data_IF_684503035040
#
_entry.id   IF_684503035040
#
_cell.length_a   1.000
_cell.length_b   1.000
_cell.length_c   1.000
_cell.angle_alpha   90.00
_cell.angle_beta   90.00
_cell.angle_gamma   90.00
#
_symmetry.space_group_name_H-M   'P 1'
#
loop_
_entity.id
_entity.type
_entity.pdbx_description
1 polymer ?
#
# COMPACT_ATOMS: atom_id res chain seq x y z
N UNK A 1 5.63 -20.88 31.48
CA UNK A 1 4.61 -20.10 30.37
C UNK A 1 5.55 -18.81 30.36
N UNK A 2 7.03 -18.67 30.34
CA UNK A 2 7.04 -16.95 30.34
C UNK A 2 7.81 -16.64 28.75
N UNK A 3 9.03 -17.75 28.22
CA UNK A 3 9.97 -17.95 27.46
C UNK A 3 9.50 -18.23 26.03
N UNK A 4 7.76 -18.37 25.93
CA UNK A 4 7.41 -18.72 24.64
C UNK A 4 6.96 -16.97 24.25
N UNK A 5 6.73 -16.33 25.11
CA UNK A 5 6.26 -15.31 24.90
C UNK A 5 6.80 -14.05 24.12
N UNK A 6 7.87 -13.97 24.35
CA UNK A 6 9.06 -13.20 23.45
C UNK A 6 9.28 -13.41 22.60
N UNK A 7 9.41 -14.99 22.09
CA UNK A 7 9.47 -15.16 20.29
C UNK A 7 8.32 -15.08 19.83
N UNK A 8 7.03 -14.84 20.38
CA UNK A 8 6.18 -14.28 19.79
C UNK A 8 5.81 -13.12 19.19
N UNK A 9 6.12 -11.83 19.66
CA UNK A 9 6.03 -11.10 19.45
C UNK A 9 7.30 -10.31 18.34
N UNK A 10 8.02 -11.36 18.86
CA UNK A 10 9.44 -10.72 17.74
C UNK A 10 9.24 -11.68 16.32
N UNK A 11 8.06 -12.52 16.41
CA UNK A 11 7.98 -13.39 15.17
C UNK A 11 6.86 -12.77 14.75
N UNK A 12 5.96 -12.18 15.22
CA UNK A 12 4.80 -10.85 14.77
C UNK A 12 5.56 -10.36 14.19
N UNK A 13 6.10 -9.53 14.84
CA UNK A 13 7.15 -8.61 14.21
C UNK A 13 7.58 -8.35 12.71
N UNK A 14 8.65 -9.18 13.18
CA UNK A 14 9.27 -9.69 11.61
C UNK A 14 8.38 -10.27 10.80
N UNK A 15 7.58 -11.25 10.88
CA UNK A 15 6.36 -11.63 9.59
C UNK A 15 5.53 -10.11 9.19
N UNK A 16 5.31 -9.28 9.80
CA UNK A 16 4.53 -7.72 9.26
C UNK A 16 5.69 -7.34 8.65
N UNK A 17 6.96 -7.10 9.12
CA UNK A 17 8.28 -6.31 8.20
C UNK A 17 8.10 -7.29 6.97
N UNK A 18 8.25 -8.71 6.89
CA UNK A 18 8.76 -9.23 6.13
C UNK A 18 7.50 -9.02 4.80
N UNK A 19 6.08 -8.96 5.18
CA UNK A 19 5.42 -8.60 4.50
C UNK A 19 5.45 -7.69 3.53
N UNK A 20 5.51 -6.36 4.59
CA UNK A 20 5.72 -4.99 4.04
C UNK A 20 6.52 -4.77 2.90
N UNK A 21 7.86 -5.62 3.23
CA UNK A 21 9.11 -5.59 2.53
C UNK A 21 9.07 -6.14 1.17
N UNK A 22 8.56 -7.35 1.38
CA UNK A 22 8.11 -8.40 0.29
C UNK A 22 6.93 -7.70 -0.60
N UNK A 23 6.00 -6.84 -0.48
CA UNK A 23 4.99 -6.25 -1.55
C UNK A 23 5.40 -5.43 -2.39
N UNK A 24 6.04 -4.36 -1.25
CA UNK A 24 7.26 -3.36 -2.29
C UNK A 24 7.77 -4.24 -3.62
N UNK A 25 9.18 -4.68 -3.69
CA UNK A 25 9.78 -6.07 -4.03
C UNK A 25 8.82 -6.43 -4.94
N UNK A 26 8.06 -7.48 -5.05
CA UNK A 26 7.13 -7.95 -5.60
C UNK A 26 6.60 -6.71 -6.62
N UNK A 27 6.13 -5.83 -6.01
CA UNK A 27 5.27 -4.70 -6.81
C UNK A 27 6.23 -4.17 -8.04
N UNK A 28 7.97 -3.97 -8.07
CA UNK A 28 8.44 -3.66 -8.55
C UNK A 28 9.01 -4.63 -9.50
N UNK A 29 8.95 -5.94 -9.01
CA UNK A 29 9.22 -7.11 -9.66
C UNK A 29 8.03 -7.21 -10.96
N UNK A 30 6.87 -7.12 -10.41
CA UNK A 30 5.43 -7.42 -11.42
C UNK A 30 5.14 -6.03 -12.35
N UNK A 31 6.11 -4.78 -11.82
CA UNK A 31 5.99 -3.41 -13.21
C UNK A 31 6.76 -4.06 -13.92
N UNK A 32 8.02 -4.74 -13.47
CA UNK A 32 9.21 -4.75 -14.71
C UNK A 32 8.31 -5.98 -15.62
N UNK A 33 8.24 -7.24 -15.41
CA UNK A 33 7.38 -8.20 -16.13
C UNK A 33 6.82 -7.88 -16.63
N UNK A 34 5.86 -7.19 -16.40
CA UNK A 34 4.62 -6.43 -17.44
C UNK A 34 5.14 -5.10 -18.72
N UNK A 35 6.78 -4.54 -18.06
CA UNK A 35 6.76 -3.73 -19.31
C UNK A 35 6.09 -2.35 -19.59
N UNK A 36 5.66 -2.02 -18.44
CA UNK A 36 4.72 -0.88 -18.21
C UNK A 36 5.67 0.20 -18.23
N UNK A 37 5.35 1.22 -19.75
CA UNK A 37 6.27 2.12 -20.26
C UNK A 37 5.67 3.31 -19.62
N UNK A 38 4.05 3.38 -19.92
CA UNK A 38 3.09 4.82 -19.84
C UNK A 38 3.64 5.16 -18.18
N UNK A 39 3.55 6.32 -17.65
CA UNK A 39 2.86 6.76 -16.40
C UNK A 39 1.86 6.49 -15.85
N UNK A 40 0.43 7.05 -16.43
CA UNK A 40 -0.47 6.50 -16.48
C UNK A 40 -1.08 5.04 -16.00
N UNK A 41 -0.15 3.96 -16.91
CA UNK A 41 -0.77 2.80 -16.81
C UNK A 41 0.38 2.60 -15.55
N UNK A 42 1.49 2.82 -15.03
CA UNK A 42 1.95 2.69 -13.85
C UNK A 42 1.35 3.10 -12.79
N UNK A 43 1.28 4.26 -12.50
CA UNK A 43 -0.01 4.55 -11.81
C UNK A 43 -1.40 4.02 -11.05
N UNK A 44 -2.27 3.33 -12.54
CA UNK A 44 -2.75 2.36 -12.56
C UNK A 44 -2.80 1.07 -11.98
N UNK A 45 -1.55 0.33 -12.41
CA UNK A 45 -0.51 -0.74 -11.93
C UNK A 45 -0.74 -0.65 -10.11
N UNK A 46 0.38 0.36 -10.07
CA UNK A 46 0.26 0.68 -7.97
C UNK A 46 -0.68 0.35 -7.56
N UNK A 47 -2.25 1.19 -7.82
CA UNK A 47 -3.20 1.26 -7.30
C UNK A 47 -4.48 -0.09 -7.38
N UNK A 48 -3.83 -0.40 -8.25
CA UNK A 48 -4.62 -2.01 -8.64
C UNK A 48 -3.91 -2.90 -7.92
N UNK A 49 -2.47 -3.01 -7.76
CA UNK A 49 -1.83 -3.61 -7.01
C UNK A 49 -1.74 -3.87 -5.24
N UNK A 50 -2.13 -2.79 -4.67
CA UNK A 50 -2.21 -2.49 -3.47
C UNK A 50 -3.43 -2.00 -3.36
N UNK A 51 -4.72 -2.35 -3.96
CA UNK A 51 -6.07 -2.46 -3.87
C UNK A 51 -6.53 -3.76 -3.38
N UNK A 52 -6.92 -4.50 -2.15
CA UNK A 52 -7.21 -5.19 -1.90
C UNK A 52 -8.34 -6.33 -3.21
N UNK A 53 -7.45 -7.81 -3.17
CA UNK A 53 -7.88 -8.47 -4.60
C UNK A 53 -8.65 -9.92 -4.29
N UNK A 54 -8.76 -10.07 -3.02
CA UNK A 54 -8.82 -11.08 -2.91
C UNK A 54 -9.46 -11.06 -0.43
N UNK A 55 -10.51 -11.73 -0.60
CA UNK A 55 -10.27 -11.70 0.95
C UNK A 55 -9.02 -12.68 1.63
N UNK A 56 -7.83 -12.42 1.95
CA UNK A 56 -6.99 -12.88 2.56
C UNK A 56 -6.19 -12.42 4.30
N UNK A 57 -5.49 -13.36 4.23
CA UNK A 57 -4.63 -13.07 5.79
C UNK A 57 -3.74 -12.07 5.28
N UNK A 58 -3.20 -12.07 4.20
CA UNK A 58 -2.19 -11.29 3.95
C UNK A 58 -2.81 -9.50 4.51
N UNK A 59 -4.03 -9.45 3.70
CA UNK A 59 -4.32 -7.88 3.62
C UNK A 59 -5.33 -7.58 5.08
N UNK A 60 -5.78 -8.42 5.81
CA UNK A 60 -6.30 -8.65 7.28
C UNK A 60 -4.83 -8.15 7.91
N UNK A 61 -3.63 -8.14 7.65
CA UNK A 61 -2.74 -7.66 8.62
C UNK A 61 -2.71 -6.13 8.53
N UNK A 62 -3.06 -5.62 7.21
CA UNK A 62 -2.82 -4.29 7.28
C UNK A 62 -3.80 -3.36 8.03
N UNK A 63 -4.67 -4.15 8.34
CA UNK A 63 -6.05 -3.62 9.44
C UNK A 63 -5.56 -3.87 11.05
N UNK A 64 -4.80 -5.08 11.46
CA UNK A 64 -4.18 -5.10 12.76
C UNK A 64 -2.62 -4.42 13.18
N UNK A 65 -2.23 -3.56 12.26
CA UNK A 65 -1.11 -2.58 11.97
C UNK A 65 -1.60 -1.58 13.05
N UNK A 66 -2.59 -0.64 12.76
CA UNK A 66 -3.35 0.21 13.20
C UNK A 66 -2.87 0.23 14.71
N UNK A 67 -4.10 -0.97 15.31
CA UNK A 67 -4.41 -1.03 16.67
C UNK A 67 -2.74 -1.61 17.13
N UNK A 68 -1.77 -2.44 16.90
CA UNK A 68 -0.62 -2.38 17.26
C UNK A 68 0.57 -1.21 17.35
N UNK A 69 0.44 -0.21 16.50
CA UNK A 69 0.94 0.84 16.63
C UNK A 69 0.52 2.16 17.36
N UNK A 70 -0.60 1.94 17.29
CA UNK A 70 -0.80 2.64 18.50
C UNK A 70 -0.80 2.21 20.15
N UNK A 71 0.02 1.01 20.21
CA UNK A 71 0.17 0.88 21.29
C UNK A 71 2.09 0.05 21.59
N UNK A 72 2.52 0.24 20.38
CA UNK A 72 4.10 -0.09 20.63
C UNK A 72 4.62 0.76 19.32
N UNK A 73 5.93 1.38 19.51
CA UNK A 73 6.24 2.60 19.14
C UNK A 73 7.21 1.96 17.86
N UNK A 74 7.54 0.33 18.44
CA UNK A 74 8.44 -0.42 17.03
C UNK A 74 7.56 -0.68 15.88
N UNK A 75 6.12 -1.24 15.72
CA UNK A 75 4.78 -1.34 14.82
C UNK A 75 4.93 0.09 14.40
N UNK A 76 4.86 1.55 15.22
CA UNK A 76 4.52 2.63 14.52
C UNK A 76 5.57 3.01 13.70
N UNK A 77 6.96 2.80 14.04
CA UNK A 77 8.17 3.48 13.04
C UNK A 77 8.03 2.21 11.55
N UNK A 78 7.45 1.14 11.82
CA UNK A 78 7.94 0.25 10.40
C UNK A 78 6.45 0.60 9.94
N UNK A 79 5.39 0.99 10.14
CA UNK A 79 3.95 1.71 9.32
C UNK A 79 4.32 2.77 8.93
N UNK A 80 5.00 3.74 9.61
CA UNK A 80 5.58 5.24 8.96
C UNK A 80 6.19 5.03 8.28
N UNK A 81 6.96 4.49 8.31
CA UNK A 81 8.84 4.34 6.96
C UNK A 81 8.32 3.36 5.97
N UNK A 82 6.66 2.59 5.68
CA UNK A 82 6.28 1.98 4.62
C UNK A 82 5.55 2.82 4.28
N UNK A 83 4.74 3.68 4.58
CA UNK A 83 4.03 4.87 4.18
C UNK A 83 4.34 5.79 3.39
N UNK A 84 5.66 6.20 4.32
CA UNK A 84 6.60 7.25 3.66
C UNK A 84 7.14 6.37 2.23
N UNK A 85 7.74 4.93 2.35
CA UNK A 85 8.16 4.85 0.88
C UNK A 85 6.74 4.62 -0.24
N UNK A 86 5.84 4.13 0.52
CA UNK A 86 4.57 4.19 -0.53
C UNK A 86 4.44 5.63 -1.13
N UNK A 87 4.07 6.07 -0.30
CA UNK A 87 3.88 8.08 -0.73
C UNK A 87 5.36 8.52 -1.70
N UNK A 88 6.18 8.23 -1.56
CA UNK A 88 7.27 8.35 -2.54
C UNK A 88 7.45 7.94 -3.58
N UNK A 89 6.94 6.40 -3.41
CA UNK A 89 6.74 5.83 -5.16
C UNK A 89 5.36 6.54 -5.81
N UNK A 90 4.73 6.83 -4.89
CA UNK A 90 3.38 7.91 -6.07
C UNK A 90 3.83 9.13 -6.14
N UNK A 91 4.49 9.62 -5.12
CA UNK A 91 5.34 10.91 -5.85
C UNK A 91 5.96 10.89 -6.95
N UNK A 92 6.45 10.43 -7.10
CA UNK A 92 7.75 9.81 -8.16
C UNK A 92 6.96 9.79 -9.75
N UNK A 93 5.68 8.71 -9.24
CA UNK A 93 4.72 8.38 -10.80
C UNK A 93 4.01 9.72 -10.97
N UNK A 94 3.21 10.53 -10.09
CA UNK A 94 2.80 11.98 -10.52
C UNK A 94 3.82 12.83 -10.55
N UNK A 95 4.76 13.13 -10.35
CA UNK A 95 6.03 13.59 -10.85
C UNK A 95 6.52 13.91 -12.22
N UNK A 96 6.85 12.34 -12.66
CA UNK A 96 7.10 12.02 -14.08
C UNK A 96 6.22 11.91 -14.74
N UNK A 97 4.79 11.75 -14.43
CA UNK A 97 3.68 11.90 -15.83
C UNK A 97 3.11 13.65 -15.67
N UNK A 98 3.54 14.35 -14.53
CA UNK A 98 3.44 15.50 -14.70
C UNK A 98 4.59 15.97 -15.85
N UNK A 99 5.98 15.75 -15.47
CA UNK A 99 6.56 16.22 -16.33
C UNK A 99 6.34 15.95 -17.92
N UNK A 100 5.89 14.84 -17.81
CA UNK A 100 5.42 14.26 -19.59
C UNK A 100 4.52 14.56 -20.18
N UNK A 101 3.92 15.44 -19.17
CA UNK A 101 2.49 15.93 -19.70
C UNK A 101 1.23 14.69 -19.58
N UNK A 102 1.29 13.69 -19.62
CA UNK A 102 0.23 12.87 -18.83
C UNK A 102 -0.66 13.24 -17.87
N UNK A 103 -0.31 14.11 -16.72
CA UNK A 103 -0.94 14.56 -15.44
C UNK A 103 -1.02 15.68 -15.40
N UNK A 104 -1.91 16.62 -14.79
CA UNK A 104 -2.20 17.88 -14.22
C UNK A 104 -2.28 18.19 -13.03
N UNK A 105 -1.02 18.01 -12.15
CA UNK A 105 -1.16 18.52 -10.95
C UNK A 105 -0.36 19.63 -10.50
N UNK A 106 -1.17 19.83 -9.86
CA UNK A 106 -0.15 21.62 -9.05
C UNK A 106 1.10 21.24 -7.94
N UNK A 107 0.81 19.93 -7.06
CA UNK A 107 1.59 19.68 -6.21
C UNK A 107 2.00 18.08 -6.24
N UNK A 108 2.32 17.69 -6.85
CA UNK A 108 2.61 15.93 -6.90
C UNK A 108 2.72 15.56 -4.89
N UNK A 109 3.45 16.28 -4.40
CA UNK A 109 3.64 15.58 -3.44
C UNK A 109 2.34 16.22 -2.49
N UNK A 110 1.06 16.82 -2.34
CA UNK A 110 -0.24 17.02 -1.80
C UNK A 110 -0.91 15.60 -2.52
N UNK A 111 -0.45 15.41 -3.87
CA UNK A 111 -1.85 14.58 -4.71
C UNK A 111 -1.31 12.90 -4.45
N UNK A 112 -0.21 12.82 -4.42
CA UNK A 112 0.24 11.39 -3.61
C UNK A 112 -0.65 11.41 -2.36
N UNK A 113 -0.49 12.31 -1.70
CA UNK A 113 -0.66 11.80 0.32
C UNK A 113 -2.38 11.83 -0.27
N UNK A 114 -3.05 12.52 -0.96
CA UNK A 114 -4.42 11.96 -1.08
C UNK A 114 -5.00 11.17 -1.83
N UNK A 115 -3.83 10.34 -2.53
CA UNK A 115 -4.34 8.56 -3.36
C UNK A 115 -4.09 8.43 -2.32
N UNK A 116 -3.06 8.04 -1.72
CA UNK A 116 -2.89 7.18 -0.14
C UNK A 116 -3.46 7.38 0.32
N UNK A 117 -4.59 8.50 1.00
CA UNK A 117 -5.57 8.63 1.97
C UNK A 117 -6.83 7.65 1.75
N UNK A 118 -7.15 7.79 0.27
CA UNK A 118 -8.09 7.57 -0.15
C UNK A 118 -8.06 5.67 -0.68
N UNK A 119 -6.72 5.26 -1.27
CA UNK A 119 -6.38 3.85 -1.05
C UNK A 119 -6.35 3.42 -0.03
N UNK A 120 -5.97 3.98 1.08
CA UNK A 120 -5.99 2.86 2.41
C UNK A 120 -7.19 3.08 3.07
N UNK A 121 -8.35 3.93 2.95
CA UNK A 121 -9.79 3.86 2.80
C UNK A 121 -10.05 3.08 2.27
N UNK A 122 -10.42 3.34 0.76
CA UNK A 122 -10.83 2.14 -0.16
C UNK A 122 -10.57 0.65 0.48
N UNK A 123 -9.27 0.29 0.55
CA UNK A 123 -8.53 -0.92 0.91
C UNK A 123 -9.38 -1.79 2.54
N UNK A 124 -9.52 -0.45 3.24
CA UNK A 124 -9.94 -0.84 4.58
C UNK A 124 -11.71 -1.81 4.47
N UNK A 125 -12.37 -0.35 3.81
CA UNK A 125 -13.41 -1.40 3.14
C UNK A 125 -13.72 -2.30 2.29
N UNK A 126 -12.95 -2.79 1.82
CA UNK A 126 -12.90 -3.93 0.73
C UNK A 126 -12.04 -5.26 2.04
N UNK A 127 -11.39 -4.96 2.81
CA UNK A 127 -11.42 -6.07 3.59
C UNK A 127 -12.49 -6.51 4.37
N UNK A 128 -12.92 -5.59 4.25
CA UNK A 128 -13.90 -5.85 5.94
C UNK A 128 -15.26 -6.73 5.06
N UNK A 129 -15.68 -6.30 3.91
CA UNK A 129 -16.60 -6.44 2.84
C UNK A 129 -16.05 -6.70 1.37
N UNK A 130 -15.23 -7.92 1.06
CA UNK A 130 -15.09 -7.98 -0.25
C UNK A 130 -15.93 -8.12 -1.42
N UNK A 131 -15.66 -7.40 -2.71
CA UNK A 131 -16.44 -7.95 -3.83
C UNK A 131 -15.78 -7.55 -5.27
N UNK A 132 -15.82 -8.46 -6.00
CA UNK A 132 -14.97 -7.81 -7.28
C UNK A 132 -15.76 -6.29 -7.74
N UNK A 133 -17.36 -6.38 -7.68
CA UNK A 133 -17.76 -5.01 -7.97
C UNK A 133 -17.24 -3.90 -7.48
N UNK A 134 -17.43 -4.07 -5.87
CA UNK A 134 -16.76 -3.00 -4.96
C UNK A 134 -15.02 -2.23 -5.18
N UNK A 135 -14.45 -3.25 -5.50
CA UNK A 135 -13.17 -3.20 -5.67
C UNK A 135 -13.10 -2.75 -7.28
N UNK A 136 -13.95 -2.70 -8.16
CA UNK A 136 -13.50 -2.37 -10.02
C UNK A 136 -14.07 -0.86 -9.56
N UNK A 137 -14.75 -0.64 -8.37
CA UNK A 137 -15.82 0.66 -8.59
C UNK A 137 -15.03 1.32 -7.61
N UNK A 138 -14.25 0.98 -6.59
CA UNK A 138 -13.38 1.78 -6.30
C UNK A 138 -11.92 2.68 -7.04
N UNK A 139 -11.48 1.05 -7.67
CA UNK A 139 -10.41 1.60 -8.93
C UNK A 139 -10.75 2.61 -9.56
N UNK A 140 -11.60 2.37 -9.70
CA UNK A 140 -12.14 3.37 -11.56
C UNK A 140 -12.68 4.97 -10.18
N UNK A 141 -12.75 4.97 -8.87
CA UNK A 141 -12.93 6.26 -8.52
C UNK A 141 -11.76 7.12 -7.99
N UNK A 142 -10.24 6.03 -7.96
CA UNK A 142 -8.74 6.76 -7.41
C UNK A 142 -8.70 7.39 -8.87
N UNK A 143 -8.28 6.57 -9.75
CA UNK A 143 -8.20 7.04 -11.02
C UNK A 143 -8.72 7.32 -12.25
#
# INVERSE_FOLDING_TARGET
MYHYYSNWEELKFDAIKKMLDDDIVDYFSMKKERNIEKISEELHFFLDYFLPNAPSSHWILYLEIWPLSARDQRYANLIHGNFIQCNEIVEDIITRGTESGEFSSADSHISARKIAAVLDGYSSMIILDYSDEKRALFLEEIF
#
